data_IF_173245052170
#
_entry.id   IF_173245052170
#
_cell.length_a   1.000
_cell.length_b   1.000
_cell.length_c   1.000
_cell.angle_alpha   90.00
_cell.angle_beta   90.00
_cell.angle_gamma   90.00
#
_symmetry.space_group_name_H-M   'P 1'
#
loop_
_entity.id
_entity.type
_entity.pdbx_description
1 polymer ?
#
# COMPACT_ATOMS: atom_id res chain seq x y z
N UNK A 1 21.31 -0.14 35.25
CA UNK A 1 20.30 0.02 35.12
C UNK A 1 18.84 0.74 35.73
N UNK A 2 19.49 0.94 37.14
CA UNK A 2 18.93 2.28 37.85
C UNK A 2 18.25 3.13 36.99
N UNK A 3 19.34 4.18 36.29
CA UNK A 3 18.53 5.36 35.38
C UNK A 3 17.94 4.81 35.05
N UNK A 4 17.69 4.03 33.73
CA UNK A 4 17.10 3.43 32.77
C UNK A 4 15.55 3.46 33.63
N UNK A 5 15.31 2.78 34.25
CA UNK A 5 14.23 2.44 34.72
C UNK A 5 13.31 3.81 35.45
N UNK A 6 14.47 4.60 36.29
CA UNK A 6 13.87 6.19 36.22
C UNK A 6 13.22 6.84 35.14
N UNK A 7 13.44 6.92 33.80
CA UNK A 7 13.14 7.47 32.91
C UNK A 7 12.13 6.15 31.55
N UNK A 8 11.92 5.20 31.70
CA UNK A 8 11.38 4.06 31.17
C UNK A 8 9.93 4.29 31.88
N UNK A 9 8.65 3.88 31.11
CA UNK A 9 7.36 3.69 31.87
C UNK A 9 7.02 2.63 31.70
N UNK A 10 7.74 1.89 32.99
CA UNK A 10 7.11 0.23 32.23
C UNK A 10 5.95 -0.11 31.87
N UNK A 11 5.99 -1.24 31.67
CA UNK A 11 4.51 -1.52 30.73
C UNK A 11 3.72 -2.09 31.67
N UNK A 12 2.06 -1.06 31.51
CA UNK A 12 1.10 -1.14 32.15
C UNK A 12 1.21 -2.10 32.34
N UNK A 13 0.54 -2.32 33.95
CA UNK A 13 -0.14 -4.21 34.05
C UNK A 13 -1.10 -4.54 33.27
N UNK A 14 -0.72 -5.62 32.83
CA UNK A 14 -1.60 -6.38 32.20
C UNK A 14 -3.23 -5.78 32.70
N UNK A 15 -3.83 -5.38 31.03
CA UNK A 15 -5.20 -4.63 31.20
C UNK A 15 -6.18 -6.19 31.84
N UNK A 16 -7.04 -5.70 32.31
CA UNK A 16 -7.94 -6.90 32.60
C UNK A 16 -8.77 -7.39 31.82
N UNK A 17 -8.84 -8.95 31.52
CA UNK A 17 -9.65 -9.36 30.66
C UNK A 17 -11.17 -8.68 30.04
N UNK A 18 -11.71 -7.89 30.86
CA UNK A 18 -13.03 -7.56 31.23
C UNK A 18 -13.29 -6.28 30.23
N UNK A 19 -12.03 -5.40 29.84
CA UNK A 19 -11.58 -4.42 29.19
C UNK A 19 -12.73 -4.33 28.09
N UNK A 20 -13.55 -3.94 27.93
CA UNK A 20 -14.34 -3.82 26.20
C UNK A 20 -13.37 -3.21 25.22
N UNK A 21 -12.70 -2.28 25.61
CA UNK A 21 -11.81 -1.34 24.78
C UNK A 21 -10.87 -1.78 24.57
N UNK A 22 -10.17 -3.21 25.19
CA UNK A 22 -8.91 -3.49 25.29
C UNK A 22 -8.10 -3.81 23.70
N UNK A 23 -7.06 -3.88 23.88
CA UNK A 23 -6.18 -4.34 22.42
C UNK A 23 -5.24 -5.04 23.12
N UNK A 24 -4.98 -6.39 21.90
CA UNK A 24 -3.98 -6.84 22.30
C UNK A 24 -3.01 -6.59 21.31
N UNK A 25 -1.53 -6.69 20.86
CA UNK A 25 -0.40 -5.64 20.65
C UNK A 25 0.60 -6.34 20.20
N UNK A 26 1.27 -6.95 19.11
CA UNK A 26 2.44 -7.21 19.03
C UNK A 26 3.12 -6.26 17.84
N UNK A 27 4.77 -6.17 18.67
CA UNK A 27 6.01 -5.46 18.11
C UNK A 27 6.66 -6.22 16.81
N UNK A 28 6.85 -5.85 15.93
CA UNK A 28 7.56 -6.76 14.75
C UNK A 28 8.56 -5.69 14.76
N UNK A 29 9.51 -6.08 13.85
CA UNK A 29 10.83 -5.47 13.51
C UNK A 29 11.11 -6.41 11.79
N UNK A 30 11.71 -5.51 11.09
CA UNK A 30 13.26 -5.96 10.46
C UNK A 30 14.29 -5.15 10.85
N UNK A 31 15.25 -6.12 11.34
CA UNK A 31 16.71 -5.78 12.01
C UNK A 31 17.56 -6.80 11.86
N UNK A 32 18.71 -6.32 11.77
CA UNK A 32 19.74 -7.66 12.09
C UNK A 32 20.95 -7.37 13.54
N UNK A 33 21.42 -8.37 13.47
CA UNK A 33 22.62 -8.61 14.71
C UNK A 33 23.50 -7.17 14.43
N UNK A 34 23.71 -6.60 13.09
CA UNK A 34 24.33 -5.27 13.40
C UNK A 34 24.02 -4.34 14.23
N UNK A 35 22.71 -4.27 14.13
CA UNK A 35 21.92 -3.39 14.71
C UNK A 35 21.81 -3.09 16.15
N UNK A 36 21.43 -4.85 16.98
CA UNK A 36 21.07 -4.97 18.06
C UNK A 36 21.82 -6.14 18.48
N UNK A 37 22.07 -5.51 19.64
CA UNK A 37 22.38 -6.88 20.74
C UNK A 37 21.54 -7.54 21.08
N UNK A 38 21.81 -9.34 20.94
CA UNK A 38 21.06 -10.08 22.09
C UNK A 38 20.94 -11.06 21.90
N UNK A 39 20.74 -11.32 19.99
CA UNK A 39 20.15 -12.18 18.91
C UNK A 39 21.42 -13.41 19.78
N UNK A 40 20.51 -14.43 19.64
CA UNK A 40 21.65 -15.19 19.88
C UNK A 40 22.28 -15.93 18.52
N UNK A 41 23.53 -16.33 19.01
CA UNK A 41 24.65 -16.71 18.08
C UNK A 41 24.35 -18.39 17.57
N UNK A 42 23.96 -19.26 18.10
CA UNK A 42 23.67 -20.34 17.50
C UNK A 42 22.57 -20.76 16.37
N UNK A 43 22.77 -20.87 15.38
CA UNK A 43 21.54 -20.78 14.20
C UNK A 43 20.30 -21.51 14.43
N UNK A 44 20.63 -22.66 15.35
CA UNK A 44 19.49 -23.35 16.13
C UNK A 44 18.59 -22.77 17.17
N UNK A 45 19.04 -22.35 17.81
CA UNK A 45 18.43 -20.68 19.10
C UNK A 45 17.70 -19.64 18.24
N UNK A 46 18.36 -18.96 17.48
CA UNK A 46 17.76 -17.64 16.39
C UNK A 46 16.84 -19.10 15.41
N UNK A 47 16.23 -19.88 14.63
CA UNK A 47 15.65 -20.38 14.70
C UNK A 47 14.26 -20.39 15.42
N UNK A 48 14.60 -20.92 16.07
CA UNK A 48 13.88 -21.76 17.92
C UNK A 48 12.57 -20.59 17.85
N UNK A 49 13.32 -19.05 17.84
CA UNK A 49 12.31 -18.12 17.92
C UNK A 49 12.28 -17.08 16.72
N UNK A 50 12.46 -17.77 15.52
CA UNK A 50 12.26 -16.88 14.05
C UNK A 50 12.87 -16.11 13.46
N UNK A 51 14.49 -15.91 14.20
CA UNK A 51 15.17 -15.60 13.45
C UNK A 51 15.66 -16.22 12.35
N UNK A 52 16.41 -15.33 11.12
CA UNK A 52 17.36 -16.49 9.97
C UNK A 52 18.70 -15.73 10.02
N UNK A 53 19.35 -16.84 10.46
CA UNK A 53 20.97 -16.68 9.69
C UNK A 53 21.01 -16.51 8.60
N UNK A 54 21.51 -15.30 7.98
CA UNK A 54 22.20 -14.53 6.95
C UNK A 54 23.44 -15.52 6.39
N UNK A 55 24.39 -14.67 5.48
CA UNK A 55 25.72 -15.03 5.24
C UNK A 55 26.78 -14.48 6.20
N UNK A 56 26.16 -13.33 7.03
CA UNK A 56 27.39 -12.97 8.03
C UNK A 56 26.29 -12.46 9.26
N UNK A 57 25.05 -12.34 8.95
CA UNK A 57 24.11 -12.03 10.41
C UNK A 57 23.18 -12.56 10.59
N UNK A 58 22.94 -12.84 12.07
CA UNK A 58 21.29 -12.82 12.31
C UNK A 58 20.36 -12.03 11.92
N UNK A 59 19.15 -12.72 11.53
CA UNK A 59 18.05 -11.49 10.68
C UNK A 59 16.49 -11.63 11.56
N UNK A 60 16.26 -10.57 12.10
CA UNK A 60 14.47 -10.70 12.36
C UNK A 60 13.99 -9.84 10.69
N UNK A 61 13.06 -10.02 10.60
CA UNK A 61 11.87 -10.34 9.72
C UNK A 61 10.91 -10.48 9.69
N UNK A 62 9.82 -10.55 11.28
CA UNK A 62 8.97 -10.13 11.65
C UNK A 62 7.96 -9.64 11.08
N UNK A 63 7.93 -8.46 10.50
CA UNK A 63 7.50 -7.45 10.13
C UNK A 63 6.76 -8.26 8.75
N UNK A 64 7.61 -8.79 7.56
CA UNK A 64 7.20 -9.81 6.41
C UNK A 64 6.09 -10.30 7.19
N UNK A 65 6.12 -11.79 7.98
CA UNK A 65 5.69 -12.77 8.25
C UNK A 65 4.22 -11.71 8.93
N UNK A 66 4.77 -11.23 9.62
CA UNK A 66 3.35 -10.56 10.37
C UNK A 66 2.64 -9.83 9.06
N UNK A 67 2.84 -9.26 8.28
CA UNK A 67 2.07 -9.20 6.76
C UNK A 67 1.35 -10.20 6.08
N UNK A 68 2.59 -11.44 5.91
CA UNK A 68 1.79 -12.74 5.70
C UNK A 68 1.14 -13.33 6.44
N UNK A 69 0.79 -13.37 7.73
CA UNK A 69 0.03 -14.02 8.14
C UNK A 69 -1.43 -13.10 8.55
N UNK A 70 -1.46 -11.78 8.39
CA UNK A 70 -2.53 -11.13 8.31
C UNK A 70 -3.32 -11.58 7.05
N UNK A 71 -2.49 -11.28 5.45
CA UNK A 71 -3.02 -11.62 4.50
C UNK A 71 -3.81 -13.25 4.51
N UNK A 72 -3.39 -14.10 5.02
CA UNK A 72 -3.51 -15.59 4.87
C UNK A 72 -4.77 -15.72 5.75
N UNK A 73 -4.69 -14.88 6.99
CA UNK A 73 -6.29 -15.39 7.27
C UNK A 73 -7.40 -14.27 7.18
N UNK A 74 -7.30 -13.32 6.33
CA UNK A 74 -8.21 -12.23 5.77
C UNK A 74 -9.03 -13.23 4.98
N UNK A 75 -10.33 -12.85 5.39
CA UNK A 75 -11.68 -13.57 4.72
C UNK A 75 -12.53 -12.78 4.11
N UNK A 76 -12.59 -11.30 4.13
CA UNK A 76 -13.46 -9.98 3.76
C UNK A 76 -12.79 -9.44 2.87
N UNK A 77 -11.95 -8.67 3.22
CA UNK A 77 -11.19 -7.45 2.46
C UNK A 77 -9.59 -7.22 3.02
N UNK A 78 -8.78 -6.48 2.35
CA UNK A 78 -7.91 -5.76 2.65
C UNK A 78 -7.85 -4.72 2.10
N UNK A 79 -7.27 -3.36 3.17
CA UNK A 79 -6.99 -2.15 2.97
C UNK A 79 -5.75 -1.66 3.19
N UNK A 80 -4.69 -1.19 2.30
CA UNK A 80 -3.24 -0.71 2.37
C UNK A 80 -3.08 0.76 2.41
N UNK A 81 -2.52 1.13 2.79
CA UNK A 81 -1.49 2.73 2.31
C UNK A 81 -0.38 2.16 2.42
N UNK A 82 0.40 2.16 1.47
CA UNK A 82 1.54 2.62 1.74
C UNK A 82 2.45 3.51 0.69
N UNK A 83 3.51 3.41 1.24
CA UNK A 83 4.85 4.63 -0.14
C UNK A 83 5.44 4.06 -1.37
N UNK A 84 5.28 2.52 -1.09
CA UNK A 84 6.19 1.99 -2.23
C UNK A 84 4.60 0.54 -2.15
N UNK A 85 4.61 -0.29 -3.48
CA UNK A 85 4.55 -1.54 -3.38
C UNK A 85 4.95 -1.82 -4.78
N UNK A 86 5.78 -2.71 -4.62
CA UNK A 86 6.81 -3.46 -5.43
C UNK A 86 7.18 -4.69 -4.57
N UNK A 87 7.32 -5.63 -5.51
CA UNK A 87 7.73 -6.95 -4.83
C UNK A 87 7.59 -8.31 -5.31
N UNK A 88 8.15 -9.12 -4.70
CA UNK A 88 7.55 -10.74 -5.22
C UNK A 88 7.81 -11.19 -6.38
N UNK A 89 9.35 -10.96 -6.82
CA UNK A 89 10.00 -10.75 -8.00
C UNK A 89 10.08 -12.15 -8.50
N UNK A 90 10.00 -13.02 -8.12
CA UNK A 90 10.17 -13.90 -8.56
C UNK A 90 8.97 -14.54 -9.37
N UNK A 91 8.02 -13.50 -9.02
CA UNK A 91 6.24 -14.07 -10.03
C UNK A 91 6.19 -13.02 -10.93
N UNK A 92 7.35 -12.11 -11.52
CA UNK A 92 7.34 -11.63 -12.68
C UNK A 92 7.05 -12.03 -13.97
N UNK A 93 6.68 -11.66 -14.74
CA UNK A 93 6.92 -12.59 -16.31
C UNK A 93 7.25 -10.88 -17.24
N UNK A 94 8.40 -11.51 -17.30
CA UNK A 94 9.56 -10.13 -18.13
C UNK A 94 10.17 -11.21 -19.32
N UNK A 95 10.90 -10.55 -20.11
CA UNK A 95 11.68 -10.87 -21.43
C UNK A 95 12.88 -9.77 -21.50
N UNK A 96 12.99 -8.65 -20.76
CA UNK A 96 13.54 -7.55 -20.60
C UNK A 96 14.32 -7.54 -19.39
N UNK A 97 14.30 -8.16 -18.67
CA UNK A 97 14.90 -8.40 -17.04
C UNK A 97 15.48 -9.58 -16.84
N UNK A 98 16.32 -10.34 -15.93
CA UNK A 98 16.75 -11.27 -15.22
C UNK A 98 15.76 -11.38 -14.00
N UNK A 99 15.58 -11.93 -13.77
CA UNK A 99 14.11 -12.20 -12.68
C UNK A 99 15.13 -12.64 -11.27
N UNK A 100 16.34 -13.07 -11.68
CA UNK A 100 17.18 -13.92 -10.28
C UNK A 100 17.87 -12.97 -10.33
N UNK A 101 17.87 -11.86 -10.80
CA UNK A 101 18.71 -10.49 -10.81
C UNK A 101 18.34 -9.46 -9.50
N UNK A 102 17.34 -9.25 -9.52
CA UNK A 102 16.23 -8.76 -8.79
C UNK A 102 16.49 -8.90 -7.27
N UNK A 103 16.30 -9.65 -7.16
CA UNK A 103 16.07 -10.29 -5.37
C UNK A 103 15.28 -8.97 -4.78
N UNK A 104 14.38 -9.09 -5.14
CA UNK A 104 12.98 -8.07 -4.27
C UNK A 104 11.80 -9.16 -3.71
N UNK A 105 12.33 -10.43 -3.18
CA UNK A 105 11.97 -11.99 -2.70
C UNK A 105 10.78 -11.64 -1.77
N UNK A 106 10.81 -11.06 -1.16
CA UNK A 106 9.27 -10.76 0.09
C UNK A 106 7.62 -11.02 -0.40
N UNK A 107 7.32 -11.72 0.49
CA UNK A 107 5.90 -12.58 -0.41
C UNK A 107 4.92 -11.58 -0.74
N UNK A 108 4.69 -10.03 0.00
CA UNK A 108 3.36 -9.21 -0.08
C UNK A 108 2.33 -9.20 -0.73
N UNK A 109 3.07 -8.92 -2.38
CA UNK A 109 2.24 -9.09 -3.69
C UNK A 109 1.61 -10.32 -4.05
N UNK A 110 2.48 -11.18 -3.97
CA UNK A 110 2.09 -12.49 -4.45
C UNK A 110 1.29 -13.48 -3.12
N UNK A 111 1.55 -13.17 -2.09
CA UNK A 111 0.13 -13.91 -0.78
C UNK A 111 -1.41 -12.71 -1.06
N UNK A 112 -1.44 -11.78 -1.49
CA UNK A 112 -2.49 -10.72 -2.28
C UNK A 112 -2.93 -11.41 -2.85
N UNK A 113 -2.04 -11.55 -4.01
CA UNK A 113 -2.86 -12.37 -5.69
C UNK A 113 -3.73 -13.35 -5.22
N UNK A 114 -2.82 -14.13 -4.42
CA UNK A 114 -2.99 -15.89 -4.04
C UNK A 114 -4.22 -16.05 -2.73
N UNK A 115 -4.09 -15.42 -2.17
CA UNK A 115 -5.69 -14.82 -1.61
C UNK A 115 -6.63 -14.43 -2.54
N UNK A 116 -6.86 -13.67 -3.02
CA UNK A 116 -7.98 -13.08 -3.88
C UNK A 116 -8.44 -14.36 -4.89
N UNK A 117 -7.05 -14.87 -5.67
CA UNK A 117 -7.34 -16.56 -6.26
C UNK A 117 -8.34 -17.14 -5.65
N UNK A 118 -7.67 -17.51 -4.10
CA UNK A 118 -8.48 -18.71 -3.56
C UNK A 118 -9.52 -18.53 -3.25
N UNK A 119 -10.47 -16.89 -2.99
CA UNK A 119 -11.39 -16.64 -3.09
C UNK A 119 -12.18 -16.84 -4.51
N UNK A 120 -11.74 -16.53 -5.48
CA UNK A 120 -12.21 -16.47 -6.61
C UNK A 120 -12.78 -17.99 -6.60
N UNK A 121 -12.06 -18.93 -6.81
CA UNK A 121 -11.49 -20.86 -6.59
C UNK A 121 -12.50 -20.76 -5.51
N UNK A 122 -13.01 -20.49 -4.28
CA UNK A 122 -13.88 -20.64 -3.49
C UNK A 122 -15.37 -20.42 -3.74
N UNK A 123 -15.56 -19.57 -4.78
CA UNK A 123 -16.79 -19.10 -5.16
C UNK A 123 -17.13 -17.32 -3.79
N UNK A 124 -16.25 -16.97 -3.03
CA UNK A 124 -16.00 -16.26 -1.76
C UNK A 124 -15.91 -15.07 -2.42
N UNK A 125 -16.73 -13.72 -1.67
CA UNK A 125 -16.50 -12.44 -2.32
C UNK A 125 -15.50 -12.55 -1.29
N UNK A 126 -14.23 -11.15 -1.86
CA UNK A 126 -13.17 -10.63 -0.90
C UNK A 126 -12.61 -9.52 -1.77
N UNK A 127 -12.17 -8.55 -1.53
CA UNK A 127 -11.90 -7.09 -1.96
C UNK A 127 -10.31 -6.93 -1.40
N UNK A 128 -9.58 -5.98 -2.53
CA UNK A 128 -8.04 -5.63 -2.19
C UNK A 128 -8.14 -3.99 -2.52
N UNK A 129 -7.57 -3.20 -1.73
CA UNK A 129 -7.89 -1.54 -2.30
C UNK A 129 -6.44 -1.29 -1.60
N UNK A 130 -5.49 -0.74 -2.16
CA UNK A 130 -4.08 -0.01 -2.23
C UNK A 130 -4.25 1.21 -2.85
N UNK A 131 -3.77 1.89 -1.80
CA UNK A 131 -3.28 3.30 -1.97
C UNK A 131 -1.81 3.89 -1.65
N UNK A 132 -1.44 4.37 -2.98
CA UNK A 132 -0.27 4.65 -2.93
C UNK A 132 0.08 5.92 -3.45
N UNK A 133 1.55 6.38 -3.36
CA UNK A 133 1.76 7.77 -4.07
C UNK A 133 1.38 7.91 -5.37
N UNK A 134 1.23 8.74 -5.82
CA UNK A 134 1.23 8.85 -7.20
C UNK A 134 2.17 8.43 -7.79
N UNK A 135 3.37 9.09 -7.19
CA UNK A 135 4.88 8.33 -7.40
C UNK A 135 5.90 8.55 -6.84
N UNK A 136 6.40 7.81 -5.94
CA UNK A 136 7.84 7.83 -4.67
C UNK A 136 8.28 9.43 -4.71
N UNK A 137 8.47 9.77 -3.59
CA UNK A 137 9.53 11.29 -3.75
C UNK A 137 10.80 11.86 -4.11
N UNK A 138 10.52 12.26 -4.56
CA UNK A 138 11.57 13.38 -5.38
C UNK A 138 11.60 13.84 -6.65
N UNK A 139 11.72 13.78 -8.15
CA UNK A 139 11.66 14.13 -9.45
C UNK A 139 11.72 13.02 -10.52
N UNK A 140 9.86 13.21 -10.28
CA UNK A 140 9.43 12.32 -11.13
C UNK A 140 9.86 11.43 -12.55
N UNK A 141 11.09 12.57 -13.37
CA UNK A 141 11.93 11.98 -14.19
C UNK A 141 12.83 11.38 -13.96
N UNK A 142 13.53 11.18 -12.54
CA UNK A 142 14.89 11.11 -12.40
C UNK A 142 14.81 9.22 -12.60
N UNK A 143 16.28 8.84 -12.58
CA UNK A 143 15.81 7.07 -12.69
C UNK A 143 15.94 7.11 -11.62
N UNK A 144 15.90 6.97 -10.99
CA UNK A 144 14.64 6.25 -8.99
C UNK A 144 13.91 6.20 -9.28
N UNK A 145 13.23 7.17 -9.52
CA UNK A 145 11.13 7.07 -9.58
C UNK A 145 10.83 6.23 -10.47
N UNK A 146 11.89 6.54 -11.74
CA UNK A 146 11.29 5.59 -12.82
C UNK A 146 11.75 3.85 -12.74
N UNK A 147 12.62 4.08 -11.85
CA UNK A 147 13.20 2.42 -12.23
C UNK A 147 11.98 1.77 -11.09
N UNK A 148 11.79 2.44 -9.86
CA UNK A 148 10.56 1.80 -8.66
C UNK A 148 9.35 2.18 -9.50
N UNK A 149 8.87 3.08 -9.98
CA UNK A 149 7.70 2.71 -11.38
C UNK A 149 7.16 1.75 -11.86
N UNK A 150 8.47 1.02 -12.38
CA UNK A 150 8.55 0.00 -13.22
C UNK A 150 8.46 -1.25 -12.32
N UNK A 151 9.00 -1.33 -11.41
CA UNK A 151 8.73 -2.30 -10.41
C UNK A 151 7.79 -2.45 -9.81
N UNK A 152 6.88 -1.21 -9.56
CA UNK A 152 5.76 -1.30 -9.15
C UNK A 152 4.48 -1.78 -10.31
N UNK A 153 4.99 -1.77 -12.12
CA UNK A 153 3.87 -2.06 -12.55
C UNK A 153 4.12 -3.38 -12.83
N UNK A 154 4.97 -3.98 -12.96
CA UNK A 154 5.79 -5.32 -13.11
C UNK A 154 4.92 -6.00 -11.78
N UNK A 155 4.84 -5.89 -10.73
CA UNK A 155 4.28 -6.64 -9.27
C UNK A 155 2.66 -6.18 -9.71
N UNK A 156 1.90 -4.88 -9.72
CA UNK A 156 0.43 -5.02 -10.36
C UNK A 156 0.31 -6.15 -11.50
N UNK A 157 1.12 -5.90 -12.50
CA UNK A 157 0.73 -7.05 -13.44
C UNK A 157 1.31 -8.73 -13.36
N UNK A 158 2.18 -8.95 -12.47
CA UNK A 158 1.46 -10.23 -11.58
C UNK A 158 0.68 -10.71 -11.04
N UNK A 159 0.19 -9.68 -10.90
CA UNK A 159 -1.13 -9.89 -9.44
C UNK A 159 -2.38 -10.02 -10.71
N UNK A 160 -2.26 -9.01 -11.15
CA UNK A 160 -3.59 -9.35 -12.20
C UNK A 160 -3.81 -10.35 -13.30
N UNK A 161 -2.40 -10.27 -13.63
CA UNK A 161 -2.51 -11.69 -14.53
C UNK A 161 -2.76 -12.88 -13.45
N UNK A 162 -2.74 -13.45 -12.10
CA UNK A 162 -3.22 -14.64 -11.01
C UNK A 162 -4.62 -14.16 -11.41
N UNK A 163 -4.89 -12.63 -10.92
CA UNK A 163 -6.53 -13.16 -10.37
C UNK A 163 -7.36 -13.14 -12.13
N UNK A 164 -6.96 -12.79 -13.43
CA UNK A 164 -7.76 -12.85 -14.43
C UNK A 164 -7.55 -14.45 -14.93
N UNK A 165 -6.30 -15.05 -14.60
CA UNK A 165 -6.33 -16.38 -14.91
C UNK A 165 -7.31 -16.93 -13.86
N UNK A 166 -7.84 -16.69 -12.99
CA UNK A 166 -8.50 -17.57 -11.92
C UNK A 166 -10.01 -17.21 -12.43
N UNK A 167 -10.23 -15.86 -12.63
CA UNK A 167 -11.83 -15.42 -12.90
C UNK A 167 -11.81 -16.20 -14.83
N UNK A 168 -11.13 -16.52 -15.46
CA UNK A 168 -11.08 -16.90 -17.15
C UNK A 168 -11.15 -18.76 -16.37
N UNK A 169 -10.53 -19.23 -15.63
CA UNK A 169 -10.77 -20.59 -15.22
C UNK A 169 -12.18 -20.76 -14.60
N UNK A 170 -12.48 -20.03 -13.78
CA UNK A 170 -14.12 -19.81 -13.03
C UNK A 170 -15.06 -20.18 -14.78
N UNK A 171 -14.97 -19.40 -15.44
CA UNK A 171 -15.48 -18.63 -16.11
C UNK A 171 -16.87 -17.53 -16.14
N UNK A 172 -15.68 -16.72 -14.95
CA UNK A 172 -16.46 -15.52 -14.76
C UNK A 172 -16.36 -14.31 -15.69
N UNK A 173 -17.04 -13.56 -16.12
CA UNK A 173 -16.60 -12.04 -17.02
C UNK A 173 -16.76 -10.92 -15.71
N UNK A 174 -15.89 -10.82 -15.55
CA UNK A 174 -15.94 -9.88 -13.91
C UNK A 174 -14.38 -9.02 -14.15
N UNK A 175 -14.87 -7.42 -13.80
CA UNK A 175 -13.73 -6.68 -14.02
C UNK A 175 -12.59 -7.03 -12.97
N UNK A 176 -11.49 -7.54 -13.05
CA UNK A 176 -10.59 -7.78 -12.23
C UNK A 176 -9.78 -6.72 -11.24
N UNK A 177 -10.34 -5.04 -11.26
CA UNK A 177 -11.20 -3.79 -10.79
C UNK A 177 -11.51 -3.99 -9.46
N UNK A 178 -12.57 -5.43 -9.79
CA UNK A 178 -13.49 -5.38 -8.86
C UNK A 178 -12.95 -6.87 -7.81
N UNK A 179 -11.86 -6.99 -7.48
CA UNK A 179 -11.29 -7.72 -6.88
C UNK A 179 -9.56 -6.96 -6.21
N UNK A 180 -8.91 -6.53 -6.57
CA UNK A 180 -7.53 -5.75 -6.47
C UNK A 180 -7.71 -4.40 -7.70
N UNK A 181 -8.26 -3.42 -6.43
CA UNK A 181 -7.94 -1.71 -7.22
C UNK A 181 -6.80 -0.71 -6.04
N UNK A 182 -6.30 -0.41 -7.68
CA UNK A 182 -5.12 1.13 -6.85
C UNK A 182 -5.64 2.47 -7.19
N UNK A 183 -4.86 3.20 -6.17
CA UNK A 183 -5.57 4.60 -5.51
C UNK A 183 -4.14 5.45 -5.71
N UNK A 184 -3.89 6.32 -6.04
CA UNK A 184 -3.21 7.48 -5.30
C UNK A 184 -4.38 9.09 -4.53
N UNK A 185 -3.04 9.56 -3.70
CA UNK A 185 -4.41 10.91 -3.00
C UNK A 185 -3.76 12.00 -4.21
N UNK A 186 -5.11 13.16 -4.25
CA UNK A 186 -4.15 13.87 -4.97
C UNK A 186 -5.39 15.42 -4.76
N UNK A 187 -5.26 16.64 -4.39
CA UNK A 187 -5.88 17.77 -4.08
C UNK A 187 -5.59 18.75 -5.07
N UNK A 188 -6.74 19.77 -5.76
CA UNK A 188 -6.76 20.52 -6.69
C UNK A 188 -7.26 21.32 -5.92
N UNK A 189 -7.15 22.82 -5.96
CA UNK A 189 -8.03 24.19 -5.18
C UNK A 189 -8.09 25.53 -6.19
N UNK A 190 -9.16 25.61 -6.59
CA UNK A 190 -9.10 26.98 -7.20
C UNK A 190 -8.69 28.09 -6.86
N UNK A 191 -8.25 29.46 -6.97
CA UNK A 191 -7.79 30.21 -6.62
C UNK A 191 -8.55 31.30 -5.65
N UNK A 192 -8.48 31.10 -4.37
CA UNK A 192 -9.33 32.22 -3.67
C UNK A 192 -8.72 33.78 -3.51
N UNK A 193 -9.50 34.31 -3.19
CA UNK A 193 -9.21 35.85 -2.72
C UNK A 193 -8.61 36.10 -1.75
N UNK A 194 -7.53 36.86 -1.59
CA UNK A 194 -6.46 36.73 -0.41
C UNK A 194 -5.74 35.78 0.27
N UNK A 195 -5.75 34.70 -1.04
CA UNK A 195 -4.82 33.94 -1.03
C UNK A 195 -3.04 33.77 -1.27
N UNK A 196 -1.86 33.52 0.03
CA UNK A 196 -0.84 33.74 -0.25
C UNK A 196 -0.41 34.02 -1.86
N UNK A 197 0.47 34.84 -2.44
CA UNK A 197 1.09 35.42 -3.30
C UNK A 197 2.43 35.19 -3.46
N UNK A 198 3.39 34.63 -3.86
CA UNK A 198 4.98 34.20 -3.89
C UNK A 198 4.95 35.34 -4.47
N UNK A 199 6.33 35.89 -4.10
CA UNK A 199 6.81 37.14 -4.58
C UNK A 199 7.92 36.76 -5.76
N UNK A 200 7.98 35.78 -6.09
CA UNK A 200 9.10 34.84 -6.91
C UNK A 200 8.04 33.99 -7.73
N UNK A 201 8.52 33.77 -9.33
CA UNK A 201 7.49 32.88 -9.77
C UNK A 201 9.02 31.54 -10.55
N UNK A 202 8.02 30.34 -10.51
CA UNK A 202 8.97 29.13 -10.84
C UNK A 202 9.34 29.14 -12.46
N UNK A 203 10.75 28.71 -12.56
CA UNK A 203 10.96 28.82 -13.96
C UNK A 203 9.91 28.12 -15.14
N UNK A 204 10.34 29.07 -16.01
CA UNK A 204 9.18 28.61 -17.26
C UNK A 204 8.82 27.58 -18.01
N UNK A 205 8.19 26.80 -18.04
CA UNK A 205 8.05 25.11 -18.47
C UNK A 205 8.52 24.28 -17.95
N UNK A 206 8.79 24.48 -16.49
CA UNK A 206 9.08 23.23 -15.13
C UNK A 206 7.61 22.74 -15.04
N UNK A 207 8.03 21.55 -14.38
CA UNK A 207 6.70 21.18 -13.67
C UNK A 207 6.46 21.59 -12.68
N UNK A 208 7.29 22.36 -11.90
CA UNK A 208 6.69 23.36 -10.39
C UNK A 208 5.66 24.70 -11.59
N UNK A 209 6.39 24.89 -12.64
CA UNK A 209 5.10 26.23 -12.98
C UNK A 209 4.03 25.61 -13.55
N UNK A 210 4.04 24.17 -14.31
CA UNK A 210 2.56 23.60 -14.49
C UNK A 210 2.03 23.65 -13.51
N UNK A 211 2.59 22.63 -12.48
CA UNK A 211 1.56 22.94 -11.00
C UNK A 211 1.03 23.56 -10.22
N UNK A 212 1.78 24.92 -10.59
CA UNK A 212 1.46 25.92 -9.93
C UNK A 212 0.23 26.27 -10.21
N UNK A 213 0.63 26.72 -12.00
CA UNK A 213 -0.56 26.56 -12.56
C UNK A 213 -1.79 26.13 -12.71
N UNK A 214 -1.84 24.64 -12.95
CA UNK A 214 -3.26 23.58 -13.15
C UNK A 214 -3.21 23.66 -11.51
N UNK A 215 -3.49 24.42 -10.49
CA UNK A 215 -3.36 24.34 -9.18
C UNK A 215 -3.71 22.71 -8.49
N UNK A 216 -2.54 21.82 -9.13
CA UNK A 216 -3.16 20.01 -8.14
C UNK A 216 -1.66 19.66 -8.24
N UNK A 217 -1.85 19.09 -6.97
CA UNK A 217 -0.48 17.89 -6.82
C UNK A 217 -1.10 16.68 -6.29
N UNK A 218 -0.35 15.99 -5.93
CA UNK A 218 -0.72 14.88 -5.17
C UNK A 218 -0.79 14.97 -3.68
N UNK A 219 -1.34 14.33 -3.22
CA UNK A 219 -1.32 14.45 -1.38
C UNK A 219 -0.09 13.15 -1.37
N UNK A 220 1.06 13.25 -0.37
CA UNK A 220 2.14 12.29 -0.72
C UNK A 220 1.35 11.21 0.61
N UNK A 221 0.89 10.40 0.23
CA UNK A 221 0.88 8.93 0.75
C UNK A 221 2.43 8.27 1.27
N UNK A 222 2.74 8.79 2.46
CA UNK A 222 3.70 8.31 3.08
C UNK A 222 3.16 7.06 4.45
N UNK A 223 2.26 6.81 4.38
CA UNK A 223 1.23 5.57 5.98
C UNK A 223 2.58 4.41 5.06
N UNK A 224 2.37 3.98 6.06
CA UNK A 224 2.99 2.32 5.95
C UNK A 224 1.72 1.16 6.86
N UNK A 225 0.93 1.12 6.43
CA UNK A 225 -0.44 0.27 7.22
C UNK A 225 -1.10 -0.55 6.25
N UNK A 226 -1.67 -1.58 7.06
CA UNK A 226 -2.64 -2.28 6.75
C UNK A 226 -4.25 -3.05 7.47
N UNK A 227 -4.97 -2.44 7.57
CA UNK A 227 -6.25 -2.87 8.01
C UNK A 227 -7.20 -4.13 7.09
N UNK A 228 -7.33 -5.17 7.93
CA UNK A 228 -7.73 -6.50 7.55
C UNK A 228 -9.11 -6.87 8.13
N UNK A 229 -9.78 -6.85 7.33
CA UNK A 229 -11.17 -7.22 7.89
C UNK A 229 -11.66 -6.46 9.13
N UNK A 230 -11.36 -5.42 8.97
CA UNK A 230 -11.85 -4.12 9.87
C UNK A 230 -11.32 -4.76 11.77
N UNK A 231 -10.66 -5.55 11.94
CA UNK A 231 -10.27 -6.54 13.00
C UNK A 231 -8.93 -6.48 13.86
N UNK A 232 -8.33 -6.18 12.15
CA UNK A 232 -6.61 -6.22 12.71
C UNK A 232 -6.45 -4.70 11.74
N UNK A 233 -5.45 -4.51 12.38
CA UNK A 233 -4.43 -3.53 11.62
C UNK A 233 -2.78 -3.62 12.16
N UNK A 234 -2.03 -3.68 11.21
CA UNK A 234 -0.71 -2.78 11.00
C UNK A 234 -0.01 -1.82 10.98
N UNK A 235 0.63 -0.85 11.98
CA UNK A 235 1.29 0.25 11.40
C UNK A 235 2.62 0.48 11.58
N UNK A 236 3.28 1.20 10.98
CA UNK A 236 4.85 0.89 11.03
C UNK A 236 5.91 2.24 10.34
N UNK A 237 7.35 1.60 9.84
CA UNK A 237 8.07 1.97 9.17
C UNK A 237 8.15 1.44 7.85
N UNK A 238 7.72 0.30 7.89
CA UNK A 238 8.09 -0.22 7.08
C UNK A 238 7.52 -0.45 5.76
N UNK A 239 7.83 0.14 4.53
CA UNK A 239 6.80 0.07 2.95
C UNK A 239 7.06 -1.55 2.51
N UNK A 240 6.42 -1.61 1.85
CA UNK A 240 5.86 -2.71 0.97
C UNK A 240 7.07 -2.91 -0.44
N UNK A 241 8.29 -2.88 0.15
CA UNK A 241 9.17 -3.29 -0.63
C UNK A 241 10.03 -4.37 -0.35
N UNK A 242 11.37 -4.40 -0.86
CA UNK A 242 12.23 -5.53 -0.19
C UNK A 242 13.11 -4.90 0.86
N UNK A 243 13.92 -3.38 0.30
CA UNK A 243 14.68 -2.45 1.70
C UNK A 243 13.59 -2.75 2.92
N UNK A 244 12.49 -2.22 3.06
CA UNK A 244 11.83 -2.62 4.27
C UNK A 244 11.53 -3.93 4.57
N UNK A 245 10.99 -5.00 3.79
CA UNK A 245 10.63 -6.71 4.08
C UNK A 245 11.72 -7.35 4.22
N UNK A 246 12.69 -6.74 4.04
CA UNK A 246 14.11 -8.05 3.84
C UNK A 246 14.67 -8.37 5.20
N UNK A 247 14.80 -7.37 6.14
CA UNK A 247 15.64 -7.53 7.95
C UNK A 247 16.73 -7.49 7.39
N UNK A 248 17.58 -7.76 6.40
CA UNK A 248 19.17 -7.49 6.89
C UNK A 248 19.62 -6.09 5.57
N UNK A 249 17.92 -5.24 5.04
CA UNK A 249 18.76 -4.34 4.39
C UNK A 249 17.96 -3.04 5.55
N UNK A 250 17.07 -2.21 5.50
CA UNK A 250 17.03 -1.23 6.27
C UNK A 250 16.03 -1.57 7.44
N UNK A 251 16.63 -0.81 8.95
CA UNK A 251 15.84 -1.24 10.02
C UNK A 251 14.39 -0.56 10.11
N UNK A 252 13.95 -1.60 10.07
CA UNK A 252 12.45 -1.01 10.40
C UNK A 252 11.79 -1.92 11.86
N UNK A 253 10.36 -0.43 12.39
CA UNK A 253 9.53 -1.41 13.45
C UNK A 253 7.91 -0.91 13.22
N UNK A 254 7.27 -2.07 13.13
CA UNK A 254 5.80 -1.68 12.89
C UNK A 254 5.14 -2.93 14.60
N UNK A 255 4.05 -2.48 14.96
CA UNK A 255 2.90 -2.98 15.62
C UNK A 255 1.57 -3.42 14.73
N UNK A 256 1.10 -4.47 15.03
CA UNK A 256 -0.10 -5.47 14.77
C UNK A 256 -1.25 -5.45 16.72
N UNK A 257 -2.08 -5.08 15.76
CA UNK A 257 -3.26 -5.42 16.71
C UNK A 257 -4.34 -5.51 16.16
N UNK A 258 -5.29 -5.99 17.44
CA UNK A 258 -6.34 -5.97 17.60
C UNK A 258 -7.27 -5.77 18.91
N UNK A 259 -8.73 -5.63 18.68
CA UNK A 259 -9.51 -5.42 19.88
C UNK A 259 -10.50 -7.08 20.06
N UNK A 260 -10.10 -7.68 20.94
CA UNK A 260 -10.90 -8.70 21.00
C UNK A 260 -11.96 -9.10 21.33
N UNK A 261 -12.77 -7.99 21.57
CA UNK A 261 -14.00 -7.74 21.90
C UNK A 261 -14.53 -7.36 20.88
N UNK A 262 -14.15 -6.81 19.72
CA UNK A 262 -14.76 -6.63 18.29
C UNK A 262 -14.63 -7.32 17.53
N UNK A 263 -13.73 -8.69 17.39
CA UNK A 263 -13.56 -9.62 16.68
C UNK A 263 -15.15 -10.23 15.55
N UNK A 264 -15.36 -10.24 14.52
CA UNK A 264 -16.33 -11.27 13.65
C UNK A 264 -16.70 -12.27 14.32
N UNK A 265 -15.36 -13.19 15.00
CA UNK A 265 -16.06 -14.22 16.03
C UNK A 265 -16.79 -13.81 17.15
N UNK A 266 -16.58 -12.65 17.89
CA UNK A 266 -17.19 -12.54 19.46
C UNK A 266 -18.51 -11.52 19.00
N UNK A 267 -18.96 -10.95 17.99
CA UNK A 267 -19.52 -9.98 17.31
C UNK A 267 -20.31 -10.18 16.22
N UNK A 268 -20.75 -11.15 16.20
CA UNK A 268 -21.80 -11.89 15.17
C UNK A 268 -22.49 -11.67 14.05
N UNK A 269 -22.46 -9.89 14.18
CA UNK A 269 -23.12 -9.30 12.78
C UNK A 269 -21.79 -9.02 12.08
N UNK A 270 -20.56 -8.39 12.85
CA UNK A 270 -19.65 -7.35 12.06
C UNK A 270 -18.44 -6.18 13.16
N UNK A 271 -17.36 -6.18 12.87
CA UNK A 271 -16.32 -6.03 13.59
C UNK A 271 -16.36 -4.42 13.54
N UNK A 272 -17.11 -3.48 14.33
CA UNK A 272 -17.33 -1.88 14.46
C UNK A 272 -16.33 -1.69 15.57
N UNK A 273 -15.15 -1.86 16.22
CA UNK A 273 -14.43 -1.18 17.18
C UNK A 273 -13.54 -0.51 16.63
N UNK A 274 -12.43 -0.27 16.97
CA UNK A 274 -11.35 1.18 16.69
C UNK A 274 -11.00 1.15 15.13
N UNK A 275 -10.70 -0.22 15.11
CA UNK A 275 -9.77 -0.44 13.64
C UNK A 275 -10.96 0.07 12.30
N UNK A 276 -12.55 -0.44 12.88
CA UNK A 276 -13.66 -0.23 11.79
C UNK A 276 -13.42 1.60 11.52
N UNK A 277 -13.69 1.95 12.77
CA UNK A 277 -13.69 3.26 12.71
C UNK A 277 -12.92 4.10 12.24
N UNK A 278 -11.75 3.99 12.13
CA UNK A 278 -10.51 4.17 11.72
C UNK A 278 -10.35 4.36 10.00
N UNK A 279 -10.47 3.35 9.33
CA UNK A 279 -10.91 3.12 8.50
C UNK A 279 -11.74 3.93 8.00
N UNK A 280 -13.05 4.01 8.34
CA UNK A 280 -14.19 4.73 7.94
C UNK A 280 -13.66 6.23 8.11
N UNK A 281 -13.39 6.60 8.51
CA UNK A 281 -12.07 7.67 8.80
C UNK A 281 -11.90 8.29 7.52
N UNK A 282 -10.52 7.37 7.56
CA UNK A 282 -9.49 7.65 6.66
C UNK A 282 -10.86 7.34 4.80
N UNK A 283 -11.55 7.12 5.13
CA UNK A 283 -12.71 6.66 3.87
C UNK A 283 -12.85 8.04 3.25
N UNK A 284 -14.15 8.47 5.06
CA UNK A 284 -14.45 9.71 4.83
C UNK A 284 -13.07 11.49 4.47
N UNK A 285 -12.24 11.29 4.77
CA UNK A 285 -11.16 12.13 4.59
C UNK A 285 -10.75 11.48 3.00
N UNK A 286 -10.60 10.66 2.45
CA UNK A 286 -9.98 10.56 1.09
C UNK A 286 -11.61 10.25 -0.18
N UNK A 287 -12.54 10.35 0.46
CA UNK A 287 -13.85 10.28 -0.33
C UNK A 287 -14.76 11.07 -0.43
N UNK A 288 -14.72 11.93 0.75
CA UNK A 288 -15.69 13.21 1.55
C UNK A 288 -17.27 12.99 1.20
N UNK A 289 -17.28 11.37 1.41
CA UNK A 289 -18.72 10.76 1.72
C UNK A 289 -18.87 9.38 2.10
N UNK A 290 -19.59 9.40 2.55
CA UNK A 290 -19.79 8.71 3.64
C UNK A 290 -21.49 7.45 3.28
N UNK A 291 -21.44 6.10 3.01
CA UNK A 291 -22.89 5.82 2.28
C UNK A 291 -22.39 4.44 3.43
N UNK A 292 -23.85 3.57 2.70
CA UNK A 292 -24.07 2.02 3.39
C UNK A 292 -22.80 1.08 3.24
N UNK A 293 -22.52 1.05 1.42
CA UNK A 293 -21.98 0.35 1.19
C UNK A 293 -20.79 0.22 1.71
N UNK A 294 -20.35 1.10 2.33
CA UNK A 294 -18.51 1.22 2.74
C UNK A 294 -18.43 1.07 4.34
N UNK A 295 -19.24 0.61 4.66
CA UNK A 295 -19.47 -0.96 6.18
C UNK A 295 -19.09 -2.04 5.76
N UNK A 296 -19.22 -2.34 4.14
CA UNK A 296 -19.11 -3.59 3.80
C UNK A 296 -18.08 -4.19 2.46
N UNK A 297 -16.92 -3.48 3.00
CA UNK A 297 -15.68 -3.52 1.80
C UNK A 297 -15.55 -4.36 0.71
N UNK A 298 -15.91 -5.58 1.45
CA UNK A 298 -15.63 -7.16 0.33
C UNK A 298 -16.93 -6.99 -1.20
N UNK A 299 -18.28 -6.50 -0.42
CA UNK A 299 -18.87 -6.00 -1.72
C UNK A 299 -18.77 -5.99 -2.83
N UNK A 300 -19.51 -6.19 -3.58
CA UNK A 300 -19.11 -5.51 -5.07
C UNK A 300 -19.50 -4.56 -5.52
N UNK A 301 -20.63 -3.91 -4.56
CA UNK A 301 -21.30 -3.24 -4.43
C UNK A 301 -20.05 -1.61 -4.39
N UNK A 302 -19.59 -1.90 -2.88
CA UNK A 302 -18.45 -1.37 -2.22
C UNK A 302 -17.59 -0.75 -3.41
N UNK A 303 -16.78 -1.65 -3.39
CA UNK A 303 -15.52 -1.74 -4.33
C UNK A 303 -15.70 -0.93 -6.23
N UNK A 304 -17.18 -1.25 -6.85
CA UNK A 304 -17.52 -0.36 -7.45
C UNK A 304 -17.77 1.14 -7.23
N UNK A 305 -18.37 1.58 -6.36
CA UNK A 305 -18.59 2.37 -5.89
C UNK A 305 -17.35 3.28 -5.83
N UNK A 306 -16.45 3.22 -4.85
CA UNK A 306 -15.37 3.26 -4.59
C UNK A 306 -14.19 3.91 -5.88
N UNK A 307 -14.58 2.64 -6.52
CA UNK A 307 -13.72 2.80 -7.99
C UNK A 307 -14.14 3.88 -9.20
N UNK A 308 -15.88 4.00 -9.68
CA UNK A 308 -16.50 4.76 -9.99
C UNK A 308 -15.66 6.15 -9.10
N UNK A 309 -16.25 6.86 -8.04
CA UNK A 309 -15.83 7.90 -7.63
C UNK A 309 -14.66 8.08 -7.81
N UNK A 310 -12.83 7.51 -7.71
CA UNK A 310 -12.03 7.45 -7.93
C UNK A 310 -11.89 7.69 -9.46
N UNK A 311 -12.39 6.79 -10.31
CA UNK A 311 -12.18 7.59 -11.79
C UNK A 311 -12.96 9.04 -12.41
N UNK A 312 -14.15 9.17 -11.49
CA UNK A 312 -14.63 10.92 -11.18
C UNK A 312 -13.62 11.61 -11.07
N UNK A 313 -13.03 11.28 -10.03
CA UNK A 313 -12.05 12.34 -9.07
C UNK A 313 -10.72 12.13 -9.56
N UNK A 314 -10.28 11.26 -10.68
CA UNK A 314 -9.07 11.69 -11.49
C UNK A 314 -9.56 12.11 -12.87
N UNK A 315 -10.94 12.09 -12.87
CA UNK A 315 -10.99 12.84 -14.39
C UNK A 315 -10.98 14.51 -14.20
N UNK A 316 -11.37 14.81 -12.89
CA UNK A 316 -11.80 16.02 -12.40
C UNK A 316 -10.08 16.43 -11.61
N UNK A 317 -9.40 15.94 -11.44
CA UNK A 317 -7.82 16.23 -11.03
C UNK A 317 -7.10 16.54 -12.36
N UNK A 318 -7.00 15.27 -13.57
CA UNK A 318 -6.26 15.48 -14.52
C UNK A 318 -6.91 16.40 -15.42
N UNK A 319 -8.21 16.36 -15.71
CA UNK A 319 -8.66 18.02 -16.61
C UNK A 319 -8.18 19.02 -16.97
N UNK A 320 -6.97 19.32 -18.05
CA UNK A 320 -6.43 20.14 -18.65
C UNK A 320 -7.05 21.73 -17.74
N UNK A 321 -8.38 21.97 -18.22
CA UNK A 321 -9.06 22.94 -17.54
C UNK A 321 -10.13 21.93 -16.46
N UNK A 322 -9.94 22.78 -14.99
CA UNK A 322 -10.80 22.68 -14.45
C UNK A 322 -12.00 23.10 -14.23
N UNK A 323 -13.04 22.16 -14.50
CA UNK A 323 -14.20 22.20 -14.50
C UNK A 323 -14.92 22.91 -13.93
N UNK A 324 -14.56 22.73 -12.50
CA UNK A 324 -15.22 23.49 -11.32
C UNK A 324 -15.32 24.85 -10.87
N UNK A 325 -15.94 25.34 -9.93
CA UNK A 325 -15.48 27.04 -9.13
C UNK A 325 -14.96 26.33 -7.58
N UNK A 326 -14.82 25.40 -7.36
CA UNK A 326 -14.95 24.83 -5.63
C UNK A 326 -13.70 24.00 -6.33
N UNK A 327 -13.23 23.66 -4.63
CA UNK A 327 -12.32 22.71 -4.72
C UNK A 327 -12.66 21.30 -4.89
N UNK A 328 -11.46 20.10 -5.41
CA UNK A 328 -11.56 18.81 -5.85
C UNK A 328 -12.79 18.20 -3.82
N UNK A 329 -13.50 17.73 -4.99
CA UNK A 329 -14.57 17.11 -3.55
C UNK A 329 -14.90 15.50 -2.84
N UNK A 330 -12.87 15.32 -3.02
CA UNK A 330 -12.53 14.18 -2.24
C UNK A 330 -11.08 14.39 -3.19
N UNK A 331 -10.49 12.87 -2.11
CA UNK A 331 -8.56 13.42 -2.88
C UNK A 331 -8.30 11.66 -3.18
N UNK A 332 -9.12 10.95 -2.92
CA UNK A 332 -8.89 9.02 -3.62
C UNK A 332 -9.19 9.67 -5.25
N UNK A 333 -7.89 9.20 -6.03
CA UNK A 333 -7.62 9.13 -7.27
C UNK A 333 -7.50 7.67 -7.59
N UNK A 334 -7.94 6.91 -8.62
CA UNK A 334 -7.76 6.00 -9.69
C UNK A 334 -6.79 6.15 -9.92
N UNK A 335 -5.62 5.27 -9.45
CA UNK A 335 -3.82 5.21 -10.26
C UNK A 335 -4.33 4.78 -11.59
N UNK A 336 -3.27 6.13 -12.26
CA UNK A 336 -3.64 6.41 -13.73
C UNK A 336 -3.08 5.15 -14.65
N UNK A 337 -3.72 3.96 -14.61
CA UNK A 337 -2.98 2.77 -15.24
C UNK A 337 -4.70 2.26 -15.85
N UNK A 338 -4.71 0.85 -17.07
CA UNK A 338 -5.75 0.27 -17.43
C UNK A 338 -5.02 -1.33 -17.19
N UNK A 339 -5.98 -2.02 -17.15
CA UNK A 339 -5.86 -3.64 -16.96
C UNK A 339 -6.45 -4.24 -18.01
N UNK A 340 -5.34 -5.06 -18.58
CA UNK A 340 -5.62 -5.60 -20.24
C UNK A 340 -6.31 -6.89 -19.75
N UNK A 341 -6.84 -7.52 -21.19
CA UNK A 341 -7.56 -8.72 -21.08
C UNK A 341 -6.67 -9.50 -20.43
N UNK A 342 -5.62 -10.33 -20.23
CA UNK A 342 -4.69 -11.25 -19.69
C UNK A 342 -3.68 -10.60 -18.53
N UNK A 343 -4.20 -8.96 -17.62
CA UNK A 343 -3.48 -8.94 -16.73
C UNK A 343 -2.89 -7.92 -17.16
N UNK A 344 -2.61 -7.92 -18.53
CA UNK A 344 -0.97 -6.50 -18.67
C UNK A 344 -1.56 -5.33 -18.14
N UNK A 345 -0.35 -4.25 -17.69
CA UNK A 345 -0.98 -2.93 -17.68
C UNK A 345 -0.26 -2.30 -17.88
N UNK A 346 -1.37 -1.45 -18.93
CA UNK A 346 -0.95 -0.56 -19.72
C UNK A 346 -1.82 0.86 -19.03
N UNK A 347 -0.99 1.92 -20.01
CA UNK A 347 -1.18 3.40 -19.49
C UNK A 347 -2.69 3.57 -19.42
N UNK A 348 -3.49 4.41 -18.63
CA UNK A 348 -5.03 5.11 -19.27
C UNK A 348 -4.81 5.50 -20.55
N UNK A 349 -5.74 5.81 -21.15
CA UNK A 349 -6.02 6.89 -21.90
C UNK A 349 -5.63 8.03 -22.00
N UNK A 350 -4.58 8.94 -22.18
CA UNK A 350 -4.42 9.75 -22.45
C UNK A 350 -3.23 10.38 -21.08
N UNK A 351 -3.16 9.50 -20.13
CA UNK A 351 -2.30 9.35 -19.23
C UNK A 351 -1.25 8.71 -19.24
N UNK A 352 -0.15 8.53 -20.34
CA UNK A 352 0.92 8.34 -20.59
C UNK A 352 1.87 8.96 -19.80
N UNK A 353 2.07 10.41 -18.97
CA UNK A 353 2.52 10.98 -18.04
C UNK A 353 1.83 11.44 -17.00
N UNK A 354 2.52 11.69 -16.39
CA UNK A 354 1.85 11.89 -14.74
C UNK A 354 1.33 13.43 -15.06
N UNK A 355 0.06 14.14 -14.69
CA UNK A 355 0.21 15.11 -14.56
C UNK A 355 0.72 16.74 -14.88
N UNK A 356 1.14 17.81 -15.30
CA UNK A 356 1.76 18.69 -15.06
C UNK A 356 4.06 17.94 -14.91
N UNK A 357 4.03 16.68 -15.62
CA UNK A 357 5.27 16.20 -15.62
C UNK A 357 5.89 15.92 -16.78
N UNK A 358 6.89 15.65 -17.05
CA UNK A 358 7.46 14.83 -18.26
C UNK A 358 7.88 13.28 -17.80
N UNK A 359 7.31 12.92 -17.12
CA UNK A 359 7.54 11.56 -16.47
C UNK A 359 6.70 10.44 -16.52
N UNK A 360 7.23 9.22 -17.13
CA UNK A 360 6.28 8.20 -17.35
C UNK A 360 5.36 7.74 -16.20
N UNK A 361 4.05 7.42 -16.26
CA UNK A 361 3.39 7.00 -15.46
C UNK A 361 3.82 5.05 -15.01
N UNK A 362 3.81 4.43 -16.07
CA UNK A 362 4.71 3.32 -16.05
C UNK A 362 6.12 2.91 -15.13
N UNK A 363 6.19 4.35 -15.47
CA UNK A 363 8.07 4.01 -15.04
C UNK A 363 8.60 3.48 -16.24
N UNK A 364 10.40 3.33 -16.11
CA UNK A 364 11.52 2.93 -16.90
C UNK A 364 12.20 2.35 -16.02
N UNK A 365 12.61 1.52 -16.84
CA UNK A 365 14.27 0.02 -16.41
C UNK A 365 15.39 1.16 -16.14
N UNK A 366 15.72 1.19 -14.86
CA UNK A 366 17.07 2.02 -15.02
C UNK A 366 18.57 0.43 -15.78
N UNK A 367 19.60 1.32 -16.62
CA UNK A 367 20.21 0.62 -16.99
C UNK A 367 21.63 0.62 -15.97
N UNK A 368 21.27 1.25 -14.87
CA UNK A 368 23.00 1.87 -14.10
C UNK A 368 22.66 2.03 -12.32
N UNK A 369 21.14 1.96 -11.81
CA UNK A 369 20.88 1.38 -10.80
C UNK A 369 20.24 0.07 -10.78
N UNK A 370 21.51 -0.36 -9.81
CA UNK A 370 21.53 -2.09 -9.17
C UNK A 370 19.77 -2.31 -8.73
N UNK A 371 19.00 -3.06 -9.06
CA UNK A 371 17.73 -3.52 -8.04
C UNK A 371 18.14 -3.39 -6.83
N UNK A 372 19.17 -3.63 -5.69
CA UNK A 372 19.06 -3.90 -4.43
C UNK A 372 18.75 -2.22 -3.83
N UNK A 373 19.32 -0.81 -4.51
CA UNK A 373 19.17 0.50 -4.52
C UNK A 373 17.16 0.76 -4.61
N UNK A 374 17.36 0.04 -5.29
CA UNK A 374 15.52 0.63 -6.39
C UNK A 374 14.43 -0.22 -5.78
N UNK A 375 14.43 -1.99 -5.09
CA UNK A 375 13.72 -3.00 -4.76
C UNK A 375 13.43 -2.71 -2.97
#
# INVERSE_FOLDING_TARGET
>A
MERLAEITVPPLPFVKSDDVEGWTVQIFRSIDDGAVGGFPEDPREASSVGLITGKDNVIERSIQDAYINAIRRAKHFIYIENQYFLGSSFGWSSRDININEINALHLIPKEISLKIVSKIEAGERFSVYVVIPLWPEGKPGSASVQAILDWQRRTMEMMYTDIVIALRKKGLDANPRDYLTFFCLGNREVNKAGEYSAPEKPAANSDYARAQESRRFMIYVHSKMMIVDDEYIIIGSANINQRSMDGGRDSEIAMGAYQPNHLLSTNQMKPTGQVFSFRISLWLEHLRIITNPFMFPESEECIRMVNAKADELWGLYSAQVYPRDHDLPGHLLSYPISIGTNGEVTNLAGAELFPDTNAKVLGEKSNYLPPILTT
#
